data_IF_148637018636
#
_entry.id   IF_148637018636
#
_cell.length_a   1.000
_cell.length_b   1.000
_cell.length_c   1.000
_cell.angle_alpha   90.00
_cell.angle_beta   90.00
_cell.angle_gamma   90.00
#
_symmetry.space_group_name_H-M   'P 1'
#
loop_
_entity.id
_entity.type
_entity.pdbx_description
1 polymer ?
#
# COMPACT_ATOMS: atom_id res chain seq x y z
N UNK A 1 -3.57 6.76 9.46
CA UNK A 1 -2.59 5.37 8.65
C UNK A 1 -1.16 6.38 8.85
N UNK A 2 -0.06 6.12 9.54
CA UNK A 2 1.06 6.56 9.71
C UNK A 2 2.53 5.65 9.17
N UNK A 3 3.36 6.78 8.52
CA UNK A 3 4.28 6.18 8.06
C UNK A 3 4.89 6.63 9.07
N UNK A 4 6.66 5.38 9.54
CA UNK A 4 7.52 5.19 11.09
C UNK A 4 8.74 5.38 10.51
N UNK A 5 9.05 6.32 9.47
CA UNK A 5 10.40 5.55 9.11
C UNK A 5 9.94 5.31 7.86
N UNK A 6 11.52 4.30 7.27
CA UNK A 6 11.49 3.97 6.06
C UNK A 6 10.71 2.27 6.68
N UNK A 7 10.94 1.86 7.34
CA UNK A 7 10.79 0.41 7.48
C UNK A 7 9.39 -0.08 8.40
N UNK A 8 8.95 0.79 8.79
CA UNK A 8 7.47 0.86 9.67
C UNK A 8 6.06 1.36 8.93
N UNK A 9 4.88 1.26 9.36
CA UNK A 9 3.33 1.70 8.55
C UNK A 9 2.71 1.09 9.78
N UNK A 10 2.44 2.03 10.43
CA UNK A 10 0.99 2.19 11.48
C UNK A 10 -0.06 1.70 10.37
N UNK A 11 -1.21 0.94 10.93
CA UNK A 11 -2.59 1.13 10.15
C UNK A 11 -3.10 0.86 11.11
N UNK A 12 -4.26 2.06 11.38
CA UNK A 12 -5.13 1.25 12.48
C UNK A 12 -4.50 1.34 13.85
N UNK A 13 -4.38 0.46 14.29
CA UNK A 13 -3.55 0.00 15.89
C UNK A 13 -2.54 -1.04 15.19
N UNK A 14 -2.71 -1.39 14.38
CA UNK A 14 -1.70 -2.88 13.91
C UNK A 14 -0.47 -1.93 13.26
N UNK A 15 0.61 -2.34 13.50
CA UNK A 15 1.83 -1.88 13.04
C UNK A 15 2.36 -3.41 11.68
N UNK A 16 2.87 -2.44 10.33
CA UNK A 16 3.03 -3.77 9.29
C UNK A 16 4.71 -3.11 8.95
N UNK A 17 5.48 -4.39 9.16
CA UNK A 17 6.78 -4.46 9.41
C UNK A 17 7.51 -4.58 7.67
N UNK A 18 8.41 -3.66 7.78
CA UNK A 18 8.94 -3.13 5.85
C UNK A 18 10.17 -3.21 6.08
N UNK A 19 10.46 -3.85 7.31
CA UNK A 19 12.12 -4.12 7.63
C UNK A 19 13.20 -5.26 6.23
N UNK A 20 12.21 -6.17 5.54
CA UNK A 20 12.51 -7.18 4.88
C UNK A 20 12.17 -6.68 3.50
N UNK A 21 11.46 -5.62 3.12
CA UNK A 21 11.30 -4.64 2.06
C UNK A 21 13.23 -3.65 1.65
N UNK A 22 14.41 -4.31 1.93
CA UNK A 22 15.26 -3.41 1.89
C UNK A 22 15.27 -2.42 0.59
N UNK A 23 14.55 -2.77 -0.62
CA UNK A 23 14.44 -2.11 -1.46
C UNK A 23 13.89 -0.71 -1.53
N UNK A 24 12.75 -0.45 -0.19
CA UNK A 24 12.55 1.12 -0.05
C UNK A 24 13.77 2.00 0.36
N UNK A 25 14.22 3.18 -0.25
CA UNK A 25 15.41 4.32 -0.02
C UNK A 25 14.53 5.24 0.45
N UNK A 26 13.46 5.81 0.76
CA UNK A 26 12.51 6.53 1.02
C UNK A 26 11.52 6.60 1.45
N UNK A 27 11.10 7.59 2.79
CA UNK A 27 10.13 7.44 3.75
C UNK A 27 9.02 7.91 2.32
N UNK A 28 8.74 8.57 1.45
CA UNK A 28 7.67 9.15 0.65
C UNK A 28 7.10 7.49 0.02
N UNK A 29 7.92 6.92 -0.09
CA UNK A 29 7.36 5.64 -1.14
C UNK A 29 6.83 4.68 0.56
N UNK A 30 7.24 4.67 1.65
CA UNK A 30 6.42 4.04 3.02
C UNK A 30 5.72 4.89 3.03
N UNK A 31 5.05 6.19 2.82
CA UNK A 31 3.92 7.30 2.94
C UNK A 31 2.75 6.51 1.38
N UNK A 32 3.46 6.54 0.49
CA UNK A 32 2.50 6.17 -0.40
C UNK A 32 2.20 4.20 -0.18
N UNK A 33 3.03 3.53 0.43
CA UNK A 33 2.32 2.07 0.76
C UNK A 33 1.21 2.67 1.51
N UNK A 34 1.58 3.26 2.73
CA UNK A 34 0.15 3.34 3.54
C UNK A 34 -1.14 3.48 2.84
N UNK A 35 -0.98 4.75 1.62
CA UNK A 35 -1.83 5.26 1.27
C UNK A 35 -2.46 4.11 0.04
N UNK A 36 -1.97 3.32 -0.43
CA UNK A 36 -2.08 2.15 -1.47
C UNK A 36 -2.74 1.51 -1.00
N UNK A 37 -2.52 1.04 0.59
CA UNK A 37 -3.07 -0.02 1.14
C UNK A 37 -4.43 -0.13 1.93
N UNK A 38 -4.49 1.44 1.98
CA UNK A 38 -5.93 2.01 2.64
C UNK A 38 -6.84 2.01 0.99
N UNK A 39 -6.22 2.22 0.24
CA UNK A 39 -7.01 2.55 -1.08
C UNK A 39 -7.01 1.03 -1.42
N UNK A 40 -6.80 0.12 -1.60
CA UNK A 40 -6.59 -1.33 -2.09
C UNK A 40 -7.65 -1.85 -0.84
N UNK A 41 -7.73 -1.90 0.00
CA UNK A 41 -8.46 -2.34 1.42
C UNK A 41 -9.75 -1.82 1.34
N UNK A 42 -10.30 -0.09 0.91
CA UNK A 42 -11.48 0.22 0.43
C UNK A 42 -12.29 -0.06 -0.54
N UNK A 43 -11.67 0.04 -1.79
CA UNK A 43 -12.09 -0.16 -2.71
C UNK A 43 -11.82 -1.61 -4.08
N UNK A 44 -10.27 -2.26 -3.71
CA UNK A 44 -10.54 -3.49 -4.28
C UNK A 44 -10.20 -4.99 -3.18
N UNK A 45 -10.24 -4.99 -2.02
CA UNK A 45 -10.32 -5.93 -1.32
C UNK A 45 -12.18 -6.42 -1.23
N UNK A 46 -12.46 -6.67 -2.07
CA UNK A 46 -13.69 -7.63 -2.26
C UNK A 46 -14.18 -8.50 -2.29
N UNK A 47 -13.41 -9.55 -1.64
CA UNK A 47 -13.39 -11.13 -1.88
C UNK A 47 -14.00 -12.26 -3.17
N UNK A 48 -14.01 -11.30 -4.11
CA UNK A 48 -14.37 -11.67 -5.56
C UNK A 48 -12.88 -11.62 -6.23
N UNK A 49 -12.11 -10.64 -6.36
CA UNK A 49 -10.82 -10.88 -7.19
C UNK A 49 -9.77 -11.23 -6.40
N UNK A 50 -8.42 -11.97 -6.81
CA UNK A 50 -7.64 -11.82 -6.32
C UNK A 50 -6.52 -10.63 -5.94
N UNK A 51 -5.27 -11.10 -5.22
CA UNK A 51 -4.29 -9.64 -5.09
C UNK A 51 -4.17 -9.65 -6.21
N UNK A 52 -3.47 -10.07 -6.73
CA UNK A 52 -3.18 -9.87 -8.52
C UNK A 52 -3.69 -8.97 -9.32
N UNK A 53 -5.02 -9.24 -9.27
CA UNK A 53 -6.27 -8.32 -9.95
C UNK A 53 -6.59 -7.35 -9.03
N UNK A 54 -6.90 -6.99 -7.64
CA UNK A 54 -7.04 -5.66 -7.04
C UNK A 54 -5.65 -4.77 -7.23
N UNK A 55 -4.31 -5.44 -7.32
CA UNK A 55 -3.25 -4.87 -7.39
C UNK A 55 -3.01 -3.83 -8.74
N UNK A 56 -3.27 -4.78 -9.53
CA UNK A 56 -3.56 -4.39 -11.26
C UNK A 56 -4.17 -3.03 -11.64
N UNK A 57 -5.73 -3.16 -10.72
CA UNK A 57 -6.97 -1.75 -10.90
C UNK A 57 -6.36 -0.51 -9.98
N UNK A 58 -5.28 -1.35 -8.76
CA UNK A 58 -5.21 0.31 -8.21
C UNK A 58 -3.85 0.69 -8.84
N UNK A 59 -2.82 -0.35 -9.04
CA UNK A 59 -1.78 0.70 -9.83
C UNK A 59 -1.90 1.34 -11.38
N UNK A 60 -3.29 1.35 -12.05
CA UNK A 60 -3.95 1.31 -13.10
C UNK A 60 -4.47 2.88 -12.51
N UNK A 61 -5.28 2.59 -11.38
CA UNK A 61 -5.93 4.07 -10.68
C UNK A 61 -4.74 5.17 -10.37
N UNK A 62 -3.64 5.06 -10.20
CA UNK A 62 -2.33 5.68 -9.38
C UNK A 62 -1.84 6.26 -11.11
N UNK A 63 -1.72 5.14 -11.81
CA UNK A 63 -0.89 5.53 -13.10
C UNK A 63 -1.79 6.74 -14.01
N UNK A 64 -3.02 6.47 -13.99
CA UNK A 64 -4.15 7.57 -14.80
C UNK A 64 -4.08 8.95 -13.80
N UNK A 65 -4.50 8.62 -12.30
CA UNK A 65 -4.90 9.82 -11.01
C UNK A 65 -3.53 10.79 -10.42
N UNK A 66 -2.26 9.76 -10.64
CA UNK A 66 -0.97 9.88 -10.23
C UNK A 66 -1.44 9.65 -8.35
N UNK A 67 0.01 10.16 -7.79
CA UNK A 67 -0.11 9.87 -6.47
C UNK A 67 -1.23 10.75 -5.27
N UNK A 68 -1.48 11.43 -5.74
CA UNK A 68 -2.42 12.84 -5.03
C UNK A 68 -4.04 12.09 -5.34
N UNK A 69 -4.19 11.10 -5.88
CA UNK A 69 -5.80 10.42 -6.00
C UNK A 69 -5.81 9.60 -4.68
N UNK A 70 -4.53 9.21 -4.21
CA UNK A 70 -4.69 8.87 -3.08
C UNK A 70 -4.87 9.28 -1.72
N UNK A 71 -4.91 11.04 -1.56
CA UNK A 71 -5.53 11.25 -0.32
C UNK A 71 -6.49 12.36 -0.82
N UNK A 72 -7.06 12.88 0.61
CA UNK A 72 -7.82 14.25 0.25
C UNK A 72 -7.01 15.22 -0.31
N UNK A 73 -6.20 15.83 -0.09
CA UNK A 73 -5.43 16.62 -0.21
C UNK A 73 -4.01 16.37 -1.07
N UNK A 74 -3.71 17.42 -1.87
CA UNK A 74 -1.85 17.08 -2.30
C UNK A 74 -1.00 17.38 -1.18
N UNK A 75 -0.22 16.54 -1.07
CA UNK A 75 0.81 16.68 0.16
C UNK A 75 2.27 16.52 -0.75
N UNK A 76 1.98 16.74 -2.01
CA UNK A 76 3.70 16.47 -2.98
C UNK A 76 4.89 15.95 -2.14
N UNK A 77 4.83 15.12 -1.19
CA UNK A 77 5.55 14.25 -0.69
C UNK A 77 5.27 12.31 -0.85
N UNK A 78 4.74 11.92 -1.51
CA UNK A 78 4.66 10.74 -1.83
C UNK A 78 5.42 10.38 -3.21
N UNK A 79 6.57 9.04 -3.39
CA UNK A 79 6.93 8.67 -4.26
C UNK A 79 6.39 7.02 -4.15
N UNK A 80 6.37 6.94 -5.97
CA UNK A 80 5.74 5.51 -6.46
C UNK A 80 6.32 4.35 -5.81
N UNK A 81 5.60 3.75 -4.79
CA UNK A 81 6.55 2.15 -4.96
C UNK A 81 6.31 1.12 -5.98
N UNK A 82 7.04 0.23 -6.03
CA UNK A 82 6.71 -0.79 -7.03
C UNK A 82 6.01 -1.54 -6.30
N UNK A 83 4.75 -2.36 -7.51
CA UNK A 83 3.70 -3.15 -7.03
C UNK A 83 4.52 -4.21 -6.27
N UNK A 84 5.33 -4.70 -6.47
CA UNK A 84 5.47 -6.12 -5.54
C UNK A 84 6.21 -5.51 -4.21
N UNK A 85 6.57 -4.12 -3.70
CA UNK A 85 6.75 -3.43 -2.41
C UNK A 85 5.20 -3.48 -1.52
N UNK A 86 4.44 -3.31 -2.41
CA UNK A 86 3.05 -3.18 -1.94
C UNK A 86 2.17 -4.52 -1.93
N UNK A 87 2.29 -5.60 -2.28
CA UNK A 87 2.51 -6.65 -2.27
C UNK A 87 3.32 -7.28 -1.00
N UNK A 88 4.44 -6.93 -1.04
CA UNK A 88 5.42 -7.12 0.08
C UNK A 88 4.59 -7.04 1.39
N UNK A 89 4.12 -5.60 1.17
CA UNK A 89 3.67 -5.18 2.58
C UNK A 89 2.23 -5.48 3.13
N UNK A 90 1.69 -5.52 2.33
CA UNK A 90 0.14 -6.63 2.26
C UNK A 90 0.33 -8.04 2.99
N UNK A 91 1.15 -8.71 2.42
CA UNK A 91 1.60 -9.71 2.86
C UNK A 91 2.09 -9.98 4.47
N UNK A 92 2.86 -9.01 4.81
CA UNK A 92 3.24 -8.53 6.36
C UNK A 92 1.84 -7.92 7.35
N UNK A 93 0.98 -8.05 6.62
CA UNK A 93 -0.57 -7.38 7.79
C UNK A 93 -0.56 -8.41 8.33
N UNK A 94 -0.77 -8.52 9.74
CA UNK A 94 -1.29 -9.83 10.78
C UNK A 94 -2.19 -10.08 10.35
N UNK A 95 -3.19 -9.04 10.29
CA UNK A 95 -4.58 -9.22 10.20
C UNK A 95 -5.13 -9.15 8.40
N UNK A 96 -4.11 -9.90 7.91
CA UNK A 96 -4.68 -10.20 6.32
C UNK A 96 -5.45 -11.39 6.28
N UNK A 97 -7.12 -11.51 5.98
CA UNK A 97 -7.06 -12.79 5.89
C UNK A 97 -7.57 -13.07 4.43
N UNK A 98 -7.19 -14.22 3.64
CA UNK A 98 -6.91 -14.64 2.55
C UNK A 98 -8.22 -15.99 1.52
N UNK A 99 -8.66 -16.37 0.99
CA UNK A 99 -9.42 -17.25 0.38
C UNK A 99 -8.63 -17.87 -0.35
N UNK A 100 -8.71 -18.83 -0.53
CA UNK A 100 -7.88 -19.80 -1.99
C UNK A 100 -9.26 -20.09 -2.81
N UNK A 101 -8.35 -19.94 -4.03
CA UNK A 101 -9.59 -20.23 -5.42
C UNK A 101 -9.43 -21.44 -5.39
#
# INVERSE_FOLDING_TARGET
IEAKGLHHILYGTTSIDLSALEQLVDQSQTRALGAMIHRYATRYADGNRTLREGLELLMKEVEEGGLDCLLPHKVGNLAMPRVFELAGAINRMRTLKVRQR
#
